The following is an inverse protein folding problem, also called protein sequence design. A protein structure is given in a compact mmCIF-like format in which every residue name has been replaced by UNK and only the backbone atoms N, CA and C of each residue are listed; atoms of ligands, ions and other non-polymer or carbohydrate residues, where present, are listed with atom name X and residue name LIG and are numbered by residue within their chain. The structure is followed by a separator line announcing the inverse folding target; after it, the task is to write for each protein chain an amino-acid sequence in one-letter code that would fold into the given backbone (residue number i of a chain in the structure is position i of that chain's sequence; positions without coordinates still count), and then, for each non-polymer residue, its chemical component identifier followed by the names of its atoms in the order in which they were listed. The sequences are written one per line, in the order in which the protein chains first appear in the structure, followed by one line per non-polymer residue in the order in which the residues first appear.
data_IF_363733404097
#
_entry.id   IF_363733404097
#
_cell.length_a   1.000
_cell.length_b   1.000
_cell.length_c   1.000
_cell.angle_alpha   90.00
_cell.angle_beta   90.00
_cell.angle_gamma   90.00
#
_symmetry.space_group_name_H-M   'P 1'
#
loop_
_entity.id
_entity.type
_entity.pdbx_description
1 polymer ?
#
# COMPACT_ATOMS: atom_id res chain seq x y z
N UNK A 1 -18.91 12.39 -21.15
CA UNK A 1 -17.73 13.33 -20.41
C UNK A 1 -18.54 12.68 -18.22
N UNK A 2 -19.53 12.45 -17.95
CA UNK A 2 -19.57 11.97 -16.82
C UNK A 2 -18.66 11.38 -16.09
N UNK A 3 -18.35 9.64 -16.70
CA UNK A 3 -17.41 8.59 -16.14
C UNK A 3 -15.86 9.10 -16.00
N UNK A 4 -15.40 10.26 -17.04
CA UNK A 4 -14.52 10.56 -16.35
C UNK A 4 -13.90 11.28 -15.04
N UNK A 5 -15.32 12.23 -14.78
CA UNK A 5 -15.10 12.78 -13.25
C UNK A 5 -15.23 11.92 -12.28
N UNK A 6 -16.27 11.09 -12.50
CA UNK A 6 -16.39 9.79 -11.67
C UNK A 6 -15.26 8.83 -10.98
N UNK A 7 -14.50 8.57 -12.07
CA UNK A 7 -13.26 7.87 -11.98
C UNK A 7 -11.84 8.86 -11.20
N UNK A 8 -11.85 10.28 -11.60
CA UNK A 8 -11.18 11.12 -10.96
C UNK A 8 -11.30 11.54 -9.63
N UNK A 9 -12.69 11.30 -9.00
CA UNK A 9 -13.00 11.74 -7.67
C UNK A 9 -12.70 10.19 -6.68
N UNK A 10 -13.11 9.42 -7.56
CA UNK A 10 -13.27 7.62 -6.78
C UNK A 10 -11.03 8.03 -6.63
N UNK A 11 -10.43 8.73 -7.49
CA UNK A 11 -8.95 8.18 -7.54
C UNK A 11 -8.32 9.10 -5.99
N UNK A 12 -8.95 10.10 -6.19
CA UNK A 12 -8.10 11.22 -4.95
C UNK A 12 -9.36 10.94 -3.78
N UNK A 13 -10.22 10.04 -3.45
CA UNK A 13 -10.24 9.42 -2.43
C UNK A 13 -9.78 8.59 -2.00
N UNK A 14 -9.24 7.76 -2.92
CA UNK A 14 -8.71 6.51 -2.39
C UNK A 14 -7.36 6.84 -2.15
N UNK A 15 -6.78 7.55 -2.47
CA UNK A 15 -5.31 7.68 -2.26
C UNK A 15 -5.42 8.68 -0.61
N UNK A 16 -6.58 9.47 -0.45
CA UNK A 16 -6.56 10.45 1.28
C UNK A 16 -6.20 9.48 1.96
N UNK A 17 -7.17 8.05 1.60
CA UNK A 17 -6.99 6.76 2.57
C UNK A 17 -5.56 5.86 2.83
N UNK A 18 -4.90 6.19 1.54
CA UNK A 18 -3.36 5.57 2.12
C UNK A 18 -2.78 6.31 2.37
N UNK A 19 -2.33 7.86 1.84
CA UNK A 19 -1.25 8.68 2.03
C UNK A 19 -0.98 8.82 3.49
N UNK A 20 0.05 8.51 3.97
CA UNK A 20 0.76 8.66 5.43
C UNK A 20 -0.47 7.41 6.54
N UNK A 21 -1.01 6.57 6.31
CA UNK A 21 -1.98 6.03 6.93
C UNK A 21 -1.75 4.44 6.97
N UNK A 22 -1.56 4.04 8.11
CA UNK A 22 -1.71 2.69 8.55
C UNK A 22 -2.25 1.94 7.59
N UNK A 23 -1.61 0.98 6.33
CA UNK A 23 -2.55 0.68 5.17
C UNK A 23 -3.20 -1.36 5.81
N UNK A 24 -2.55 -1.78 7.00
CA UNK A 24 -2.51 -3.01 7.68
C UNK A 24 -1.63 -3.32 8.47
N UNK A 25 -1.76 -4.35 9.25
CA UNK A 25 -0.93 -5.13 10.37
C UNK A 25 -0.86 -6.32 9.51
N UNK A 26 0.55 -6.87 8.97
CA UNK A 26 0.85 -8.11 8.52
C UNK A 26 1.46 -8.56 9.37
N UNK A 27 1.23 -10.53 8.96
CA UNK A 27 1.95 -11.11 9.91
C UNK A 27 3.57 -11.17 8.83
N UNK A 28 4.75 -11.69 9.57
CA UNK A 28 6.19 -11.81 8.99
C UNK A 28 6.09 -13.09 8.41
N UNK A 29 6.47 -13.13 7.47
CA UNK A 29 7.30 -14.80 6.80
C UNK A 29 8.03 -15.15 7.64
N UNK A 30 8.14 -16.56 7.79
CA UNK A 30 9.35 -17.84 8.32
C UNK A 30 10.63 -16.86 8.47
N UNK A 31 11.02 -15.81 7.53
CA UNK A 31 12.34 -15.02 7.49
C UNK A 31 12.29 -13.65 9.12
N UNK A 32 11.35 -13.67 9.63
CA UNK A 32 10.78 -12.35 10.22
C UNK A 32 10.23 -11.20 9.25
N UNK A 33 10.39 -11.09 8.19
CA UNK A 33 10.32 -10.66 6.78
C UNK A 33 8.56 -9.92 6.56
N UNK A 34 8.06 -9.25 6.33
CA UNK A 34 6.78 -8.93 5.32
C UNK A 34 6.68 -8.81 4.23
N UNK A 35 6.04 -10.07 3.06
CA UNK A 35 6.70 -9.91 2.24
C UNK A 35 5.80 -8.78 1.48
N UNK A 36 6.73 -7.74 0.88
CA UNK A 36 6.14 -6.82 -0.18
C UNK A 36 5.44 -6.94 -1.18
N UNK A 37 4.67 -8.42 -1.36
CA UNK A 37 3.46 -8.38 -2.83
C UNK A 37 2.52 -8.62 -1.79
N UNK A 38 2.47 -8.68 -0.37
CA UNK A 38 1.27 -8.52 0.39
C UNK A 38 0.98 -7.45 0.66
N UNK A 39 1.87 -6.29 0.77
CA UNK A 39 1.72 -4.77 0.83
C UNK A 39 1.12 -4.04 -0.30
N UNK A 40 1.94 -4.83 -1.35
CA UNK A 40 1.47 -4.17 -2.49
C UNK A 40 0.06 -5.06 -2.99
N UNK A 41 -0.28 -5.63 -2.67
CA UNK A 41 -2.00 -6.13 -3.04
C UNK A 41 -3.17 -6.08 -1.76
N UNK A 42 -2.21 -5.06 -1.12
CA UNK A 42 -3.23 -4.73 0.21
C UNK A 42 -3.09 -2.79 -0.52
N UNK A 43 -2.32 -2.36 -0.92
CA UNK A 43 -2.58 -1.30 -1.57
C UNK A 43 -3.56 -1.17 -2.65
N UNK A 44 -2.74 -2.04 -3.24
CA UNK A 44 -4.44 -2.66 -4.77
C UNK A 44 -5.80 -2.40 -4.61
N UNK A 45 -5.69 -2.73 -3.32
CA UNK A 45 -7.54 -3.16 -2.76
C UNK A 45 -7.74 -1.95 -2.32
N UNK A 46 -7.22 -1.10 -1.37
CA UNK A 46 -7.48 -0.05 -0.77
C UNK A 46 -7.56 1.47 -1.95
N UNK A 47 -6.84 1.59 -2.58
CA UNK A 47 -6.12 2.52 -4.20
C UNK A 47 -7.83 2.36 -5.01
N UNK A 48 -8.08 0.61 -4.83
CA UNK A 48 -9.07 0.33 -6.24
C UNK A 48 -8.41 0.08 -7.71
N UNK A 49 -7.26 -0.32 -7.46
CA UNK A 49 -6.66 -0.16 -9.15
C UNK A 49 -5.92 -1.87 -8.83
N UNK A 50 -5.69 -1.66 -10.70
CA UNK A 50 -4.66 -3.38 -10.42
C UNK A 50 -3.43 -3.33 -9.65
N UNK A 51 -3.02 -4.55 -9.29
CA UNK A 51 -1.55 -4.90 -9.04
C UNK A 51 -0.24 -4.23 -9.81
N UNK A 52 -0.44 -4.21 -11.08
CA UNK A 52 0.12 -4.36 -12.00
C UNK A 52 0.29 -2.37 -12.52
N UNK A 53 -0.84 -2.04 -11.80
CA UNK A 53 -0.95 -0.45 -11.99
C UNK A 53 -0.02 0.06 -10.79
N UNK A 54 0.47 -0.62 -9.86
CA UNK A 54 1.75 -0.10 -9.05
C UNK A 54 2.67 -0.28 -9.09
N UNK A 55 3.67 0.44 -9.54
CA UNK A 55 5.00 0.31 -9.80
C UNK A 55 5.88 1.09 -8.38
N UNK A 56 6.85 1.32 -8.85
CA UNK A 56 8.60 1.88 -7.68
C UNK A 56 7.82 1.70 -6.02
N UNK A 57 7.43 0.89 -5.77
CA UNK A 57 6.78 -0.21 -4.25
C UNK A 57 8.53 -0.10 -3.71
N UNK A 58 8.30 1.24 -3.18
CA UNK A 58 9.78 0.95 -2.28
C UNK A 58 9.58 0.82 -0.53
N UNK A 59 9.92 -0.17 0.21
CA UNK A 59 9.37 -0.48 2.00
C UNK A 59 10.61 -0.48 2.51
N UNK A 60 10.30 0.70 3.68
CA UNK A 60 10.87 0.96 4.72
C UNK A 60 11.06 -0.53 5.90
N UNK A 61 11.71 -1.02 6.25
CA UNK A 61 11.37 -2.15 7.12
C UNK A 61 11.90 -1.69 8.62
N UNK A 62 12.60 -0.90 8.51
CA UNK A 62 13.06 -0.08 10.04
C UNK A 62 12.00 0.08 10.44
N UNK A 63 11.55 1.42 9.53
CA UNK A 63 10.81 2.62 9.84
C UNK A 63 9.09 1.87 9.60
N UNK A 64 9.02 0.56 9.87
CA UNK A 64 7.26 0.34 8.48
C UNK A 64 6.56 1.22 8.23
N UNK A 65 7.44 2.17 6.90
CA UNK A 65 6.99 2.72 6.47
C UNK A 65 7.57 2.46 4.66
N UNK A 66 6.76 3.01 3.38
CA UNK A 66 6.65 2.19 2.02
C UNK A 66 6.41 3.77 1.03
N UNK A 67 6.86 3.50 0.07
CA UNK A 67 6.26 4.69 -1.02
C UNK A 67 5.69 3.83 -2.15
N UNK A 68 4.86 4.51 -2.55
CA UNK A 68 3.95 3.61 -3.79
C UNK A 68 4.04 4.75 -5.20
N UNK A 69 3.97 3.97 -6.87
CA UNK A 69 3.74 5.21 -7.43
C UNK A 69 2.41 4.21 -7.75
N UNK A 70 1.13 4.91 -8.69
CA UNK A 70 0.64 4.33 -9.64
C UNK A 70 0.95 4.71 -11.03
N UNK A 71 0.90 3.84 -11.99
CA UNK A 71 0.94 3.94 -13.31
C UNK A 71 0.16 5.34 -13.49
N UNK A 72 0.63 5.96 -14.52
CA UNK A 72 -0.20 7.32 -14.78
C UNK A 72 -0.36 8.49 -13.91
N UNK A 73 0.22 8.25 -12.50
CA UNK A 73 0.45 9.55 -11.44
C UNK A 73 2.29 10.29 -11.67
N UNK A 74 2.09 11.12 -11.54
CA UNK A 74 3.20 11.83 -10.82
C UNK A 74 3.72 12.30 -9.68
N UNK A 75 3.06 11.24 -9.16
CA UNK A 75 2.80 11.74 -7.09
C UNK A 75 3.36 9.87 -6.96
N UNK A 76 4.11 10.02 -5.79
CA UNK A 76 4.01 9.13 -4.92
C UNK A 76 3.29 8.86 -4.19
N UNK A 77 2.49 8.07 -2.82
CA UNK A 77 2.19 7.83 -2.11
C UNK A 77 2.83 7.26 -1.17
N UNK A 78 2.74 8.02 -0.27
CA UNK A 78 3.34 7.33 1.24
C UNK A 78 2.39 6.66 1.88
N UNK A 79 3.02 5.68 2.66
CA UNK A 79 1.90 4.78 3.61
C UNK A 79 2.96 4.51 4.82
N UNK A 80 1.90 3.67 6.17
CA UNK A 80 3.11 2.94 6.93
C UNK A 80 2.19 1.72 7.17
N UNK A 81 2.63 0.63 7.82
CA UNK A 81 2.46 -0.47 7.89
C UNK A 81 2.57 -0.73 9.60
N UNK A 82 2.25 -2.10 10.04
CA UNK A 82 2.23 -2.71 11.20
C UNK A 82 2.50 -3.98 10.60
N UNK A 83 3.56 -4.47 11.92
CA UNK A 83 3.55 -5.90 11.64
C UNK A 83 3.07 -6.51 12.74
N UNK A 84 2.47 -7.58 13.32
CA UNK A 84 2.07 -8.39 13.80
C UNK A 84 3.43 -9.44 14.51
N UNK A 85 3.78 -8.86 16.08
CA UNK A 85 4.73 -9.91 16.73
C UNK A 85 4.74 -11.43 16.44
N UNK A 86 5.38 -12.26 16.36
CA UNK A 86 5.00 -13.83 15.85
C UNK A 86 5.08 -14.28 17.30
N UNK A 87 4.19 -14.79 17.95
CA UNK A 87 3.72 -14.94 18.93
C UNK A 87 4.81 -16.29 19.26
N UNK A 88 6.16 -16.69 19.57
CA UNK A 88 6.99 -17.48 20.13
C UNK A 88 6.21 -17.89 21.44
N UNK A 89 5.57 -19.27 20.70
CA UNK A 89 5.03 -19.91 22.43
C UNK A 89 6.69 -20.89 22.56
N UNK A 90 6.50 -20.40 23.57
CA UNK A 90 8.03 -21.51 24.14
C UNK A 90 7.12 -22.42 24.72
#
# INVERSE_FOLDING_TARGET
MMKKLLKIRKKEEAFSKVEKQIIGNFSPNNNNAVPQSNIKKKLAELLKVQESELTDLNVDYENNTGTVKIKDSSKAIEFKFSVKEKKINN
#
